data_IF_251246651187
#
_entry.id   IF_251246651187
#
_cell.length_a   1.000
_cell.length_b   1.000
_cell.length_c   1.000
_cell.angle_alpha   90.00
_cell.angle_beta   90.00
_cell.angle_gamma   90.00
#
_symmetry.space_group_name_H-M   'P 1'
#
loop_
_entity.id
_entity.type
_entity.pdbx_description
1 polymer ?
#
# COMPACT_ATOMS: atom_id res chain seq x y z
N UNK A 1 26.93 13.98 20.87
CA UNK A 1 26.34 13.50 19.58
C UNK A 1 26.34 14.22 18.40
N UNK A 2 26.95 13.87 17.48
CA UNK A 2 26.27 13.97 16.15
C UNK A 2 24.79 13.82 15.49
N UNK A 3 24.59 14.85 15.04
CA UNK A 3 22.82 14.82 14.22
C UNK A 3 23.05 14.39 13.34
N UNK A 4 23.89 14.35 12.46
CA UNK A 4 23.86 13.69 11.02
C UNK A 4 23.88 12.25 10.98
N UNK A 5 24.84 11.98 12.11
CA UNK A 5 25.11 10.46 12.15
C UNK A 5 23.94 9.91 12.69
N UNK A 6 23.33 11.22 13.55
CA UNK A 6 22.20 9.49 14.67
C UNK A 6 20.96 9.75 13.21
N UNK A 7 20.59 11.46 12.44
CA UNK A 7 19.63 11.00 11.13
C UNK A 7 20.04 9.85 10.33
N UNK A 8 21.06 9.33 10.50
CA UNK A 8 21.43 8.92 9.76
C UNK A 8 21.20 7.24 10.07
N UNK A 9 21.51 6.97 11.07
CA UNK A 9 21.62 5.62 12.04
C UNK A 9 19.99 5.09 12.02
N UNK A 10 19.05 6.25 12.79
CA UNK A 10 17.88 6.30 12.89
C UNK A 10 17.29 6.37 11.14
N UNK A 11 17.48 6.23 9.95
CA UNK A 11 17.42 5.67 8.93
C UNK A 11 17.11 4.61 8.94
N UNK A 12 18.50 4.23 8.81
CA UNK A 12 18.49 2.90 8.69
C UNK A 12 17.87 1.61 9.76
N UNK A 13 17.84 2.42 11.09
CA UNK A 13 16.98 1.66 12.09
C UNK A 13 15.70 1.25 11.76
N UNK A 14 14.61 2.66 10.64
CA UNK A 14 13.50 2.23 10.82
C UNK A 14 13.55 1.58 9.22
N UNK A 15 14.24 1.75 7.89
CA UNK A 15 14.39 0.43 7.19
C UNK A 15 14.64 -0.85 7.31
N UNK A 16 15.39 -1.15 8.35
CA UNK A 16 15.87 -2.47 8.81
C UNK A 16 15.19 -3.29 9.77
N UNK A 17 15.19 -2.38 11.05
CA UNK A 17 14.78 -3.01 12.33
C UNK A 17 13.89 -2.88 12.82
N UNK A 18 12.97 -2.35 12.45
CA UNK A 18 11.67 -1.57 13.32
C UNK A 18 10.82 -1.20 12.43
N UNK A 19 9.26 -1.53 12.21
CA UNK A 19 8.40 -0.41 11.55
C UNK A 19 7.88 0.49 12.86
N UNK A 20 8.77 1.91 11.92
CA UNK A 20 7.97 2.95 12.98
C UNK A 20 6.96 3.71 12.38
N UNK A 21 5.74 4.08 12.91
CA UNK A 21 4.38 4.64 12.41
C UNK A 21 4.94 5.87 11.78
N UNK A 22 4.27 6.81 11.15
CA UNK A 22 4.26 8.18 10.66
C UNK A 22 4.38 9.15 11.96
N UNK A 23 3.75 8.71 12.62
CA UNK A 23 3.00 9.62 14.12
C UNK A 23 4.47 9.56 15.02
N UNK A 24 5.04 8.32 15.50
CA UNK A 24 6.42 7.89 15.58
C UNK A 24 7.57 8.48 15.50
N UNK A 25 7.75 8.48 13.66
CA UNK A 25 8.74 9.31 12.93
C UNK A 25 8.71 10.38 13.27
N UNK A 26 7.36 11.12 13.09
CA UNK A 26 7.66 12.62 13.14
C UNK A 26 8.03 13.18 14.30
N UNK A 27 7.35 12.97 15.55
CA UNK A 27 8.11 13.16 16.69
C UNK A 27 9.01 12.59 17.21
N UNK A 28 9.66 11.69 16.58
CA UNK A 28 11.37 11.64 16.97
C UNK A 28 12.38 12.41 16.08
N UNK A 29 11.85 12.80 14.83
CA UNK A 29 12.31 14.00 14.38
C UNK A 29 12.09 15.47 14.95
N UNK A 30 11.03 15.78 15.25
CA UNK A 30 11.34 16.91 15.92
C UNK A 30 11.87 16.66 17.17
N UNK A 31 11.47 15.87 18.04
CA UNK A 31 12.74 15.45 18.82
C UNK A 31 13.89 15.87 19.35
N UNK A 32 14.51 15.48 17.84
CA UNK A 32 16.20 15.73 17.31
C UNK A 32 16.60 16.77 16.77
N UNK A 33 15.73 17.62 15.92
CA UNK A 33 15.77 18.61 15.47
C UNK A 33 16.02 19.72 16.30
N UNK A 34 14.62 19.49 17.07
CA UNK A 34 15.06 20.50 18.63
C UNK A 34 16.18 20.76 19.17
N UNK A 35 16.55 19.31 19.51
CA UNK A 35 17.37 18.84 20.21
C UNK A 35 19.01 19.82 20.09
N UNK A 36 19.04 19.84 18.18
CA UNK A 36 19.99 19.89 17.88
C UNK A 36 20.28 21.35 17.56
N UNK A 37 18.83 22.49 17.65
CA UNK A 37 18.95 23.98 17.62
C UNK A 37 19.25 24.40 18.92
N UNK A 38 18.97 23.81 19.37
CA UNK A 38 19.25 24.24 20.92
C UNK A 38 20.85 23.86 21.63
N UNK A 39 21.37 22.31 21.08
CA UNK A 39 22.74 22.48 21.25
C UNK A 39 22.31 21.26 22.20
N UNK A 40 21.30 20.45 22.53
CA UNK A 40 21.01 19.87 23.54
C UNK A 40 21.20 18.20 22.91
N UNK A 41 21.64 17.65 22.32
CA UNK A 41 21.54 16.44 21.46
C UNK A 41 21.88 15.24 22.78
N UNK A 42 22.86 15.59 23.22
CA UNK A 42 23.50 14.33 24.61
C UNK A 42 22.53 15.01 26.01
N UNK A 43 21.69 15.43 26.16
CA UNK A 43 21.38 16.18 27.25
C UNK A 43 20.01 15.75 27.59
N UNK A 44 19.18 16.12 28.12
CA UNK A 44 17.72 16.15 28.83
C UNK A 44 17.61 17.46 28.32
N UNK A 45 16.31 17.70 27.51
CA UNK A 45 15.90 18.76 27.44
C UNK A 45 14.18 18.98 27.99
N UNK A 46 13.91 20.24 27.98
CA UNK A 46 11.77 20.54 28.01
C UNK A 46 11.45 20.74 26.83
N UNK A 47 10.25 20.09 26.81
CA UNK A 47 9.29 20.46 26.04
C UNK A 47 7.93 20.21 26.19
N UNK A 48 6.94 21.18 26.16
CA UNK A 48 5.68 21.25 26.11
C UNK A 48 4.92 20.15 24.97
N UNK A 49 3.71 19.57 25.89
CA UNK A 49 2.56 18.91 25.02
C UNK A 49 2.35 20.01 23.91
N UNK A 50 1.98 21.01 24.39
CA UNK A 50 0.86 21.83 23.15
C UNK A 50 1.83 22.16 21.64
N UNK A 51 3.33 22.45 22.27
CA UNK A 51 4.17 22.25 20.86
C UNK A 51 4.66 20.93 19.92
N UNK A 52 4.99 20.29 20.96
CA UNK A 52 4.86 18.69 20.27
C UNK A 52 3.63 18.44 19.99
N UNK A 53 2.41 18.31 19.70
CA UNK A 53 0.62 18.37 19.12
C UNK A 53 0.76 19.53 17.87
N UNK A 54 1.28 20.81 18.08
CA UNK A 54 1.26 21.28 16.81
C UNK A 54 2.61 21.25 15.71
N UNK A 55 3.52 20.60 16.20
CA UNK A 55 4.55 20.61 15.45
C UNK A 55 4.16 19.60 14.84
N UNK A 56 4.15 17.97 15.17
CA UNK A 56 3.35 16.78 14.76
C UNK A 56 2.37 16.33 14.23
N UNK A 57 1.22 17.13 14.56
CA UNK A 57 -0.08 17.32 14.07
C UNK A 57 -0.89 16.12 14.65
N UNK A 58 -0.06 15.75 15.58
CA UNK A 58 -0.63 14.11 16.65
C UNK A 58 -1.75 14.87 17.20
N UNK A 59 -2.63 13.93 17.72
CA UNK A 59 -3.75 14.44 18.87
C UNK A 59 -3.35 13.86 19.93
N UNK A 60 -3.72 14.53 21.41
CA UNK A 60 -3.32 14.11 22.73
C UNK A 60 -3.03 12.60 22.86
N UNK A 61 -4.12 12.11 22.79
CA UNK A 61 -3.73 10.07 22.70
C UNK A 61 -2.66 9.95 21.60
N UNK A 62 -2.68 10.29 20.53
CA UNK A 62 -1.40 9.53 19.46
C UNK A 62 -0.49 10.35 19.88
N UNK A 63 0.05 11.00 20.27
CA UNK A 63 1.19 11.76 21.22
C UNK A 63 1.74 10.53 22.54
N UNK A 64 1.06 10.62 23.07
CA UNK A 64 0.91 9.66 24.28
C UNK A 64 1.64 8.31 23.60
N UNK A 65 0.89 7.51 22.77
CA UNK A 65 0.77 6.78 22.44
C UNK A 65 2.65 6.22 21.39
N UNK A 66 2.69 7.08 20.39
CA UNK A 66 4.14 7.33 19.47
C UNK A 66 5.08 7.52 20.88
N UNK A 67 4.99 8.32 21.44
CA UNK A 67 5.76 8.32 22.93
C UNK A 67 6.52 6.93 23.35
N UNK A 68 5.31 6.63 23.98
CA UNK A 68 5.14 5.12 24.76
C UNK A 68 5.77 3.93 23.61
N UNK A 69 5.64 3.87 22.45
CA UNK A 69 6.40 3.27 21.22
C UNK A 69 7.79 3.43 20.88
N UNK A 70 7.96 4.83 21.10
CA UNK A 70 9.63 5.52 20.79
C UNK A 70 10.45 4.85 22.24
N UNK A 71 10.23 4.93 23.22
CA UNK A 71 10.40 4.39 25.00
C UNK A 71 10.55 3.21 24.86
N UNK A 72 9.67 2.50 24.36
CA UNK A 72 9.93 0.73 24.06
C UNK A 72 10.80 0.30 23.16
N UNK A 73 11.28 1.04 21.86
CA UNK A 73 12.46 0.34 20.86
C UNK A 73 13.52 1.35 21.41
N UNK A 74 13.69 2.00 22.51
CA UNK A 74 14.75 2.61 23.08
C UNK A 74 15.32 3.38 22.36
N UNK A 75 14.69 4.68 21.37
CA UNK A 75 15.10 5.90 20.90
C UNK A 75 14.82 6.95 21.67
N UNK A 76 14.11 7.17 22.52
CA UNK A 76 14.25 8.21 23.46
C UNK A 76 14.23 7.95 25.30
N UNK A 77 14.26 8.46 25.80
CA UNK A 77 14.53 8.67 27.06
C UNK A 77 13.37 9.62 27.82
N UNK A 78 12.33 9.45 28.56
CA UNK A 78 11.48 10.07 28.93
C UNK A 78 10.75 10.47 29.84
N UNK A 79 10.60 11.17 30.48
CA UNK A 79 10.75 11.80 32.23
C UNK A 79 8.93 12.58 32.06
N UNK A 80 8.16 11.77 32.57
CA UNK A 80 7.34 12.47 32.74
C UNK A 80 6.89 13.53 33.82
N UNK A 81 6.22 14.49 32.98
CA UNK A 81 6.56 15.61 33.27
C UNK A 81 4.68 16.35 34.43
N UNK A 82 4.66 16.83 35.09
CA UNK A 82 3.57 17.75 36.33
C UNK A 82 2.75 18.42 35.56
N UNK A 83 1.54 18.20 35.26
CA UNK A 83 0.66 19.24 34.65
C UNK A 83 0.56 20.60 35.40
N UNK A 84 0.55 21.54 34.54
CA UNK A 84 0.69 23.12 35.07
C UNK A 84 2.08 23.69 36.34
N UNK A 85 3.11 22.49 36.07
CA UNK A 85 4.11 22.96 37.08
C UNK A 85 5.72 22.21 36.42
N UNK A 86 5.47 21.16 35.86
CA UNK A 86 7.05 21.11 35.08
C UNK A 86 6.41 20.69 33.70
N UNK A 87 7.12 21.16 32.77
CA UNK A 87 7.00 20.38 31.29
C UNK A 87 7.68 19.01 31.27
N UNK A 88 7.02 18.20 30.79
CA UNK A 88 7.85 16.78 30.41
C UNK A 88 9.49 16.93 29.83
N UNK A 89 10.06 15.94 30.15
CA UNK A 89 11.46 16.03 29.76
C UNK A 89 12.06 14.81 28.96
N UNK A 90 12.75 14.85 27.62
CA UNK A 90 13.21 13.88 26.95
C UNK A 90 14.81 14.14 26.65
N UNK A 91 15.10 13.00 25.89
CA UNK A 91 16.33 13.09 25.54
C UNK A 91 16.50 11.73 24.82
N UNK A 92 16.83 12.03 23.57
CA UNK A 92 17.21 11.45 22.34
C UNK A 92 18.77 10.14 22.85
N UNK A 93 18.23 8.89 22.51
CA UNK A 93 19.43 8.13 22.96
C UNK A 93 20.48 8.06 21.48
N UNK A 94 21.83 7.98 21.63
CA UNK A 94 22.17 7.97 20.34
C UNK A 94 22.27 6.48 19.84
N UNK A 95 22.05 6.47 18.59
CA UNK A 95 22.29 5.00 18.10
C UNK A 95 23.14 4.19 17.55
N UNK A 96 24.14 5.51 16.62
CA UNK A 96 25.31 4.61 16.34
C UNK A 96 26.36 4.49 17.68
N UNK A 97 26.86 3.31 17.65
CA UNK A 97 28.69 3.34 18.57
C UNK A 97 29.01 4.08 17.68
N UNK A 98 29.61 5.18 18.34
CA UNK A 98 31.37 5.87 18.23
C UNK A 98 32.35 4.09 18.36
N UNK A 99 32.59 3.89 17.35
CA UNK A 99 33.56 2.72 16.38
C UNK A 99 34.90 3.28 17.84
N UNK A 100 34.59 2.88 18.60
CA UNK A 100 35.93 3.24 19.74
C UNK A 100 35.46 2.59 21.51
N UNK A 101 33.71 1.96 21.46
CA UNK A 101 34.18 0.90 23.07
C UNK A 101 33.26 0.47 22.95
N UNK A 102 33.73 -1.00 22.72
CA UNK A 102 32.81 -2.40 22.09
C UNK A 102 32.33 -3.00 23.57
N UNK A 103 30.91 -2.94 23.00
CA UNK A 103 30.15 -4.49 24.07
C UNK A 103 28.99 -4.76 22.90
N UNK A 104 29.25 -6.24 23.10
CA UNK A 104 29.22 -7.23 22.23
C UNK A 104 27.84 -6.85 21.20
N UNK A 105 27.53 -7.19 20.03
CA UNK A 105 26.50 -7.72 19.32
C UNK A 105 27.44 -8.48 18.16
N UNK A 106 26.79 -10.03 17.92
CA UNK A 106 27.49 -10.86 17.19
C UNK A 106 26.93 -11.16 15.49
N UNK A 107 27.53 -10.24 14.65
CA UNK A 107 27.09 -10.52 13.16
C UNK A 107 28.35 -11.13 12.95
N UNK A 108 27.71 -12.42 12.35
CA UNK A 108 28.40 -13.68 11.26
C UNK A 108 28.45 -12.63 10.47
N UNK A 109 30.17 -13.22 9.63
CA UNK A 109 31.03 -12.59 8.59
C UNK A 109 30.59 -13.54 7.38
N UNK A 110 30.50 -13.55 6.49
CA UNK A 110 31.76 -14.02 5.76
C UNK A 110 32.33 -12.87 4.51
N UNK A 111 33.54 -12.63 4.67
CA UNK A 111 34.34 -12.63 4.00
C UNK A 111 34.24 -12.32 2.87
N UNK A 112 34.43 -10.74 2.22
CA UNK A 112 34.65 -10.77 0.95
C UNK A 112 36.32 -9.34 0.99
N UNK A 113 37.40 -9.96 0.68
CA UNK A 113 39.07 -9.49 1.40
C UNK A 113 39.04 -8.04 0.41
N UNK A 114 38.89 -6.59 0.55
CA UNK A 114 39.62 -6.01 0.03
C UNK A 114 40.89 -5.25 0.80
N UNK A 115 41.67 -5.33 0.23
CA UNK A 115 43.07 -4.89 1.35
C UNK A 115 43.29 -3.15 1.13
N UNK A 116 43.35 -2.32 2.12
CA UNK A 116 43.46 -1.50 2.28
C UNK A 116 44.75 -1.04 1.52
N UNK A 117 45.78 -0.13 0.75
CA UNK A 117 46.75 -0.16 0.88
C UNK A 117 46.62 2.17 1.35
N UNK A 118 47.46 2.19 2.69
CA UNK A 118 47.76 3.28 3.28
C UNK A 118 48.64 3.71 1.96
N UNK A 119 48.40 5.01 1.42
CA UNK A 119 49.87 5.81 1.22
C UNK A 119 49.53 7.45 1.72
N UNK A 120 50.65 7.80 2.61
CA UNK A 120 50.46 9.36 3.46
C UNK A 120 51.58 10.21 1.72
N UNK A 121 50.87 11.13 2.14
CA UNK A 121 51.72 12.68 0.99
C UNK A 121 50.43 13.44 0.12
N UNK A 122 49.84 14.26 0.34
CA UNK A 122 51.09 15.07 0.59
C UNK A 122 49.85 16.73 1.09
N UNK A 123 50.40 17.34 1.82
CA UNK A 123 50.05 18.73 2.83
C UNK A 123 49.65 19.66 1.51
N UNK A 124 48.43 20.21 1.07
CA UNK A 124 48.00 21.07 0.65
C UNK A 124 47.43 22.37 1.61
N UNK A 125 47.98 23.35 1.82
CA UNK A 125 47.59 24.65 2.12
C UNK A 125 46.29 25.47 1.74
N UNK A 126 45.26 25.48 1.65
CA UNK A 126 44.45 27.04 1.45
C UNK A 126 43.89 27.39 2.15
N UNK A 127 44.50 29.03 1.45
CA UNK A 127 44.68 30.27 2.57
C UNK A 127 43.32 30.29 2.62
N UNK A 128 42.60 30.59 4.20
CA UNK A 128 41.17 30.96 4.30
C UNK A 128 41.14 32.18 4.44
N UNK A 129 40.33 32.76 3.36
CA UNK A 129 40.03 34.21 3.21
C UNK A 129 38.83 34.81 4.23
N UNK A 130 39.10 35.17 5.46
CA UNK A 130 37.32 35.78 5.97
C UNK A 130 37.24 37.10 5.38
N UNK A 131 35.76 37.06 5.00
CA UNK A 131 35.12 38.35 4.85
C UNK A 131 34.47 38.78 5.62
N UNK A 132 34.63 39.70 5.91
CA UNK A 132 34.32 40.71 7.64
C UNK A 132 32.53 40.90 7.26
N UNK A 133 32.17 41.27 8.69
CA UNK A 133 31.11 41.80 8.97
C UNK A 133 30.49 42.45 8.35
N UNK A 134 29.14 42.15 7.38
CA UNK A 134 27.99 43.79 7.28
C UNK A 134 27.12 42.96 7.82
N UNK A 135 26.31 43.80 8.59
CA UNK A 135 25.14 43.85 9.13
C UNK A 135 24.05 43.96 7.88
N UNK A 136 23.45 42.69 7.49
CA UNK A 136 22.40 42.61 6.48
C UNK A 136 20.93 42.88 7.12
N UNK A 137 20.28 43.13 6.94
CA UNK A 137 18.97 44.25 7.09
C UNK A 137 17.90 42.92 6.89
N UNK A 138 17.26 42.90 8.20
CA UNK A 138 16.21 42.27 7.87
C UNK A 138 14.85 42.23 6.27
N UNK A 139 15.07 41.87 5.74
CA UNK A 139 14.09 41.70 4.63
C UNK A 139 13.06 40.86 5.43
N UNK A 140 11.64 41.91 5.27
CA UNK A 140 10.40 40.88 5.72
C UNK A 140 9.70 39.67 5.16
N UNK A 141 9.55 38.58 5.92
CA UNK A 141 9.60 37.27 6.11
C UNK A 141 8.05 37.18 5.29
N UNK A 142 7.30 37.57 4.67
CA UNK A 142 5.85 37.61 4.29
C UNK A 142 5.96 37.95 2.56
N UNK A 143 6.10 36.74 1.78
CA UNK A 143 5.76 36.28 1.21
C UNK A 143 6.62 34.74 0.18
N UNK A 144 6.23 33.92 0.39
CA UNK A 144 6.28 32.73 0.14
C UNK A 144 5.75 32.31 -1.55
N UNK A 145 6.37 32.79 -2.51
CA UNK A 145 5.93 32.02 -3.45
C UNK A 145 5.81 30.62 -3.91
N UNK A 146 5.02 29.43 -3.74
CA UNK A 146 5.12 28.77 -3.80
C UNK A 146 5.83 27.50 -5.49
N UNK A 147 6.39 28.53 -5.87
CA UNK A 147 6.51 27.97 -7.58
C UNK A 147 7.80 28.41 -7.50
N UNK A 148 9.11 27.75 -6.58
CA UNK A 148 10.10 27.38 -6.39
C UNK A 148 11.13 25.77 -6.58
N UNK A 149 9.96 25.10 -6.95
CA UNK A 149 10.37 23.70 -7.18
C UNK A 149 9.91 23.73 -8.93
N UNK A 150 9.99 24.36 -9.79
CA UNK A 150 10.09 23.75 -10.95
C UNK A 150 11.67 23.32 -11.27
N UNK A 151 11.48 22.26 -11.54
CA UNK A 151 12.59 21.51 -12.42
C UNK A 151 12.24 21.11 -13.73
N UNK A 152 12.92 21.80 -14.45
CA UNK A 152 12.92 22.15 -15.84
C UNK A 152 12.92 20.94 -16.36
N UNK A 153 11.87 20.60 -16.54
CA UNK A 153 11.71 19.01 -17.83
C UNK A 153 10.38 20.11 -19.04
N UNK A 154 10.86 20.44 -20.31
CA UNK A 154 10.07 20.74 -20.77
C UNK A 154 9.25 19.71 -21.25
N UNK A 155 7.97 20.07 -21.07
CA UNK A 155 6.84 20.05 -22.51
C UNK A 155 5.49 20.57 -22.13
N UNK A 156 4.96 21.58 -22.70
CA UNK A 156 3.80 22.09 -23.00
C UNK A 156 2.53 21.20 -23.24
N UNK A 157 2.03 20.66 -21.87
CA UNK A 157 0.13 20.61 -22.22
C UNK A 157 -0.26 20.82 -21.04
N UNK A 158 -1.91 21.04 -20.81
CA UNK A 158 -2.20 21.46 -19.87
C UNK A 158 -2.86 19.63 -19.40
N UNK A 159 -1.91 18.96 -19.02
CA UNK A 159 -2.10 17.33 -18.87
C UNK A 159 -2.00 16.78 -17.45
N UNK A 160 -2.85 16.10 -17.22
CA UNK A 160 -2.88 15.35 -15.93
C UNK A 160 -1.10 15.17 -14.87
N UNK A 161 -0.82 15.37 -14.09
CA UNK A 161 0.42 15.46 -13.47
C UNK A 161 0.73 14.00 -12.83
N UNK A 162 2.06 13.55 -12.69
CA UNK A 162 1.78 12.48 -11.73
C UNK A 162 1.31 12.46 -10.46
N UNK A 163 1.01 13.76 -9.73
CA UNK A 163 0.90 13.72 -8.26
C UNK A 163 -0.31 13.56 -8.45
N UNK A 164 -1.35 13.79 -9.58
CA UNK A 164 -2.74 13.56 -9.44
C UNK A 164 -3.02 12.38 -9.51
N UNK A 165 -2.21 11.30 -10.41
CA UNK A 165 -2.31 10.14 -10.64
C UNK A 165 -1.99 9.02 -9.65
N UNK A 166 -1.07 9.82 -8.74
CA UNK A 166 -0.73 9.01 -6.81
C UNK A 166 -1.94 9.03 -6.02
N UNK A 167 -2.38 10.78 -6.24
CA UNK A 167 -3.43 11.17 -5.17
C UNK A 167 -4.85 10.20 -5.92
N UNK A 168 -5.28 9.82 -7.05
CA UNK A 168 -6.13 9.01 -7.25
C UNK A 168 -6.08 7.46 -6.99
N UNK A 169 -4.80 7.27 -7.45
CA UNK A 169 -4.73 5.96 -6.41
C UNK A 169 -5.27 5.87 -5.19
N UNK A 170 -4.49 6.58 -4.51
CA UNK A 170 -4.45 6.62 -2.48
C UNK A 170 -6.09 6.69 -2.20
N UNK A 171 -6.56 7.83 -3.01
CA UNK A 171 -8.50 7.55 -2.90
C UNK A 171 -9.01 6.32 -2.97
N UNK A 172 -8.95 5.49 -4.10
CA UNK A 172 -9.42 4.32 -4.69
C UNK A 172 -9.24 3.54 -3.66
N UNK A 173 -7.27 3.11 -3.60
CA UNK A 173 -6.96 1.92 -2.62
C UNK A 173 -6.23 2.43 -1.63
N UNK A 174 -6.26 3.56 -1.22
CA UNK A 174 -5.23 3.84 -0.13
C UNK A 174 -3.80 4.03 -0.50
N UNK A 175 -2.71 4.24 0.55
CA UNK A 175 -1.39 5.08 -0.30
C UNK A 175 -1.02 3.93 -0.76
N UNK A 176 -0.15 3.93 -1.85
CA UNK A 176 0.64 3.21 -2.67
C UNK A 176 1.80 2.34 -1.76
N UNK A 177 1.75 0.70 -1.58
CA UNK A 177 2.83 0.00 -0.90
C UNK A 177 4.34 0.45 -1.31
N UNK A 178 5.25 -0.14 -0.67
CA UNK A 178 6.39 0.10 -1.15
C UNK A 178 6.76 -0.37 -2.46
N UNK A 179 5.83 -1.26 -2.99
CA UNK A 179 5.96 -2.48 -4.08
C UNK A 179 5.31 -1.54 -5.50
N UNK A 180 3.81 -1.01 -5.02
CA UNK A 180 3.09 -0.27 -6.28
C UNK A 180 3.64 0.94 -6.22
N UNK A 181 4.25 2.14 -5.80
CA UNK A 181 5.33 3.24 -5.64
C UNK A 181 6.20 3.26 -6.97
N UNK A 182 7.37 2.46 -7.00
CA UNK A 182 8.01 2.08 -7.69
C UNK A 182 7.31 1.68 -9.50
N UNK A 183 6.68 0.79 -9.27
CA UNK A 183 5.57 -0.20 -10.48
C UNK A 183 4.93 1.51 -11.32
N UNK A 184 4.08 2.13 -9.99
CA UNK A 184 3.20 3.21 -10.67
C UNK A 184 4.41 4.40 -11.38
N UNK A 185 5.41 4.87 -10.92
CA UNK A 185 6.53 5.78 -11.43
C UNK A 185 7.10 5.24 -12.33
N UNK A 186 7.44 4.02 -12.86
CA UNK A 186 8.09 3.39 -13.98
C UNK A 186 6.68 3.40 -14.95
N UNK A 187 5.59 3.27 -14.93
CA UNK A 187 4.67 3.65 -15.68
C UNK A 187 4.43 4.68 -16.08
N UNK A 188 4.27 6.07 -14.80
CA UNK A 188 4.74 7.07 -15.31
C UNK A 188 6.02 7.73 -16.52
N UNK A 189 7.16 7.16 -16.24
CA UNK A 189 8.21 7.26 -16.83
C UNK A 189 8.06 6.85 -18.37
N UNK A 190 7.10 5.43 -18.57
CA UNK A 190 7.00 5.12 -19.93
C UNK A 190 6.11 5.77 -20.72
N UNK A 191 4.79 5.85 -20.48
CA UNK A 191 3.65 6.50 -20.92
C UNK A 191 3.17 7.89 -20.25
N UNK A 192 2.28 8.72 -20.75
CA UNK A 192 1.76 9.66 -20.23
C UNK A 192 1.00 9.42 -19.30
N UNK A 193 1.00 10.50 -17.95
CA UNK A 193 0.27 10.38 -16.89
C UNK A 193 -1.16 10.41 -17.37
N UNK A 194 -1.84 11.16 -18.35
CA UNK A 194 -3.22 10.72 -18.84
C UNK A 194 -3.43 9.41 -19.24
N UNK A 195 -3.09 8.33 -19.80
CA UNK A 195 -3.05 7.39 -20.22
C UNK A 195 -3.21 6.52 -18.68
N UNK A 196 -2.39 6.65 -18.14
CA UNK A 196 -2.44 6.07 -16.67
C UNK A 196 -3.51 6.36 -15.85
N UNK A 197 -4.15 7.50 -15.69
CA UNK A 197 -4.88 7.96 -14.83
C UNK A 197 -6.28 7.34 -15.55
N UNK A 198 -6.34 6.90 -16.95
CA UNK A 198 -7.79 6.48 -17.09
C UNK A 198 -7.38 5.22 -17.27
N UNK A 199 -6.61 4.42 -16.77
CA UNK A 199 -6.44 2.86 -16.47
C UNK A 199 -6.84 2.66 -15.03
N UNK A 200 -6.59 3.68 -14.11
CA UNK A 200 -6.86 3.89 -12.79
C UNK A 200 -8.50 3.87 -12.26
N UNK A 201 -8.78 4.90 -13.42
CA UNK A 201 -10.43 4.84 -13.61
C UNK A 201 -10.99 3.79 -13.91
N UNK A 202 -10.52 3.21 -14.96
CA UNK A 202 -11.31 1.60 -15.55
C UNK A 202 -11.16 0.80 -14.32
N UNK A 203 -10.13 0.70 -13.62
CA UNK A 203 -9.73 0.03 -12.55
C UNK A 203 -10.85 -0.16 -11.09
N UNK A 204 -10.95 1.54 -11.22
CA UNK A 204 -12.22 2.13 -10.08
C UNK A 204 -13.35 1.41 -10.82
N UNK A 205 -13.75 1.70 -11.66
CA UNK A 205 -15.45 1.14 -12.29
C UNK A 205 -15.35 -0.56 -12.36
N UNK A 206 -14.50 -1.06 -12.38
CA UNK A 206 -14.41 -2.26 -12.41
C UNK A 206 -14.28 -2.82 -10.82
N UNK A 207 -14.35 -2.05 -9.92
CA UNK A 207 -14.79 -2.48 -8.75
C UNK A 207 -13.47 -3.27 -7.65
N UNK A 208 -11.99 -3.10 -8.55
CA UNK A 208 -11.43 -4.14 -8.30
C UNK A 208 -10.50 -3.17 -6.68
N UNK A 209 -10.13 -4.59 -5.82
CA UNK A 209 -9.95 -4.62 -4.69
C UNK A 209 -8.18 -3.94 -4.17
N UNK A 210 -8.30 -3.18 -3.34
CA UNK A 210 -6.37 -3.20 -3.54
C UNK A 210 -5.48 -3.92 -3.48
N UNK A 211 -6.01 -5.39 -2.92
CA UNK A 211 -4.89 -6.29 -2.94
C UNK A 211 -5.02 -6.74 -4.31
N UNK A 212 -5.56 -6.19 -5.59
CA UNK A 212 -5.56 -7.28 -6.96
C UNK A 212 -5.42 -5.77 -7.75
N UNK A 213 -5.17 -4.73 -7.19
CA UNK A 213 -5.31 -3.01 -8.36
C UNK A 213 -3.75 -3.09 -8.73
N UNK A 214 -2.54 -3.12 -8.29
CA UNK A 214 -1.59 -3.36 -9.11
C UNK A 214 -1.36 -4.05 -9.62
N UNK A 215 -1.70 -5.68 -10.11
CA UNK A 215 -2.12 -6.86 -10.68
C UNK A 215 -3.13 -6.74 -11.89
N UNK A 216 -3.96 -5.98 -11.66
CA UNK A 216 -4.94 -5.57 -12.62
C UNK A 216 -4.02 -4.47 -13.80
N UNK A 217 -3.69 -3.38 -13.00
CA UNK A 217 -2.89 -2.26 -13.70
C UNK A 217 -1.63 -2.79 -14.56
N UNK A 218 -1.16 -3.68 -14.15
CA UNK A 218 0.12 -4.47 -14.80
C UNK A 218 -0.73 -5.03 -16.03
N UNK A 219 -1.48 -5.76 -15.82
CA UNK A 219 -2.17 -6.68 -17.09
C UNK A 219 -2.95 -5.69 -17.95
N UNK A 220 -3.22 -4.25 -17.61
CA UNK A 220 -3.80 -3.05 -18.45
C UNK A 220 -2.79 -2.64 -19.52
N UNK A 221 -1.88 -1.83 -18.69
CA UNK A 221 -1.05 -1.49 -19.48
C UNK A 221 0.21 -1.90 -19.92
N UNK A 222 0.48 -3.79 -19.34
CA UNK A 222 1.44 -4.31 -20.81
C UNK A 222 0.10 -4.88 -21.67
N UNK A 223 -0.64 -4.71 -21.59
CA UNK A 223 -1.43 -5.29 -22.93
C UNK A 223 -1.78 -3.68 -23.98
N UNK A 224 -1.85 -2.31 -23.31
CA UNK A 224 -1.82 -1.49 -23.95
C UNK A 224 -0.21 -1.32 -24.29
N UNK A 225 0.89 -1.42 -23.53
CA UNK A 225 2.29 -1.57 -24.29
C UNK A 225 2.60 -2.43 -25.42
N UNK A 226 2.13 -3.67 -25.58
CA UNK A 226 2.17 -4.70 -26.63
C UNK A 226 1.42 -4.28 -27.85
N UNK A 227 0.47 -3.37 -28.02
CA UNK A 227 -0.25 -2.35 -28.71
C UNK A 227 0.24 -1.69 -29.27
N UNK A 228 1.03 -0.81 -28.73
CA UNK A 228 2.14 0.74 -29.04
C UNK A 228 0.88 1.36 -29.08
N UNK A 229 0.00 1.32 -27.84
CA UNK A 229 -1.20 2.28 -27.03
C UNK A 229 0.00 3.40 -26.30
N UNK A 230 -0.24 4.13 -26.87
CA UNK A 230 0.70 5.33 -25.95
C UNK A 230 -0.11 6.63 -25.82
N UNK A 231 -1.04 7.00 -26.67
CA UNK A 231 -2.12 8.44 -26.48
C UNK A 231 -3.75 7.74 -25.70
N UNK A 232 -4.28 8.66 -25.24
CA UNK A 232 -5.60 8.52 -24.62
C UNK A 232 -6.95 8.53 -25.20
N UNK A 233 -6.77 8.97 -26.19
CA UNK A 233 -7.36 8.58 -27.21
C UNK A 233 -7.79 6.49 -28.26
N UNK A 234 -6.04 6.29 -28.18
CA UNK A 234 -6.11 4.84 -28.30
C UNK A 234 -6.40 4.14 -27.15
N UNK A 235 -6.16 4.67 -26.19
CA UNK A 235 -6.29 3.87 -24.92
C UNK A 235 -7.91 3.72 -24.55
N UNK A 236 -8.80 4.88 -24.48
CA UNK A 236 -10.23 4.61 -24.81
C UNK A 236 -10.60 3.58 -25.24
N UNK A 237 -10.30 3.73 -26.64
CA UNK A 237 -10.84 2.63 -27.95
C UNK A 237 -10.46 1.73 -27.18
N UNK A 238 -9.33 0.99 -27.11
CA UNK A 238 -8.87 -0.34 -26.45
C UNK A 238 -9.21 -1.11 -25.34
N UNK A 239 -10.11 0.11 -24.34
CA UNK A 239 -10.82 -0.41 -23.09
C UNK A 239 -12.19 -1.07 -23.52
N UNK A 240 -12.69 0.10 -24.22
CA UNK A 240 -13.97 -0.37 -25.53
C UNK A 240 -14.23 -1.75 -25.85
N UNK A 241 -13.01 -1.55 -26.62
CA UNK A 241 -13.01 -3.18 -27.23
C UNK A 241 -12.87 -4.44 -26.58
N UNK A 242 -12.01 -4.18 -25.61
CA UNK A 242 -11.81 -5.22 -24.60
C UNK A 242 -12.85 -5.54 -23.69
N UNK A 243 -13.87 -4.02 -23.15
CA UNK A 243 -15.31 -4.87 -22.83
C UNK A 243 -16.58 -5.02 -23.45
N UNK A 244 -16.34 -4.94 -24.78
CA UNK A 244 -16.98 -5.14 -26.13
C UNK A 244 -17.11 -6.67 -25.70
N UNK A 245 -15.49 -7.17 -26.40
CA UNK A 245 -15.45 -8.65 -26.62
C UNK A 245 -15.57 -9.10 -25.26
N UNK A 246 -15.23 -8.94 -24.30
CA UNK A 246 -15.43 -9.47 -22.51
C UNK A 246 -17.34 -9.74 -22.62
N UNK A 247 -18.07 -8.75 -22.99
CA UNK A 247 -19.29 -9.04 -23.09
C UNK A 247 -19.81 -10.28 -24.08
N UNK A 248 -18.81 -9.89 -25.11
CA UNK A 248 -19.42 -10.84 -26.38
C UNK A 248 -19.06 -12.17 -25.63
N UNK A 249 -18.01 -12.42 -24.98
CA UNK A 249 -17.29 -14.03 -24.70
C UNK A 249 -18.47 -14.13 -23.58
N UNK A 250 -18.88 -13.83 -22.87
CA UNK A 250 -19.73 -13.79 -21.39
C UNK A 250 -20.99 -14.58 -22.37
N UNK A 251 -21.74 -14.21 -23.06
CA UNK A 251 -23.16 -14.01 -23.83
C UNK A 251 -22.97 -15.14 -24.69
N UNK A 252 -21.57 -15.98 -25.34
CA UNK A 252 -21.54 -16.28 -26.31
C UNK A 252 -20.86 -18.05 -26.16
N UNK A 253 -21.06 -18.87 -24.86
CA UNK A 253 -20.94 -20.19 -24.76
C UNK A 253 -21.08 -20.75 -23.78
N UNK A 254 -22.89 -21.16 -23.92
CA UNK A 254 -22.89 -22.35 -22.83
C UNK A 254 -22.05 -23.78 -24.36
N UNK A 255 -21.81 -23.93 -22.93
CA UNK A 255 -20.88 -25.43 -24.10
C UNK A 255 -22.39 -26.31 -24.11
N UNK A 256 -22.41 -26.30 -25.77
CA UNK A 256 -23.53 -27.16 -25.92
C UNK A 256 -23.66 -28.55 -25.56
N UNK A 257 -24.36 -29.02 -24.95
CA UNK A 257 -24.54 -30.27 -24.24
C UNK A 257 -24.01 -31.17 -25.31
N UNK A 258 -22.80 -31.80 -24.78
CA UNK A 258 -22.48 -32.71 -26.32
C UNK A 258 -23.32 -34.20 -26.09
N UNK A 259 -24.04 -33.84 -27.53
CA UNK A 259 -25.40 -35.00 -27.16
C UNK A 259 -24.37 -36.30 -28.10
N UNK A 260 -24.07 -37.08 -26.93
CA UNK A 260 -23.99 -39.03 -26.99
C UNK A 260 -25.02 -38.86 -28.06
N UNK A 261 -24.04 -39.73 -29.22
CA UNK A 261 -25.16 -40.18 -29.91
C UNK A 261 -24.95 -41.83 -29.39
N UNK A 262 -25.99 -42.34 -29.35
CA UNK A 262 -26.09 -43.23 -28.26
C UNK A 262 -25.31 -44.77 -28.95
N UNK A 263 -24.55 -45.40 -28.79
CA UNK A 263 -23.46 -46.57 -29.48
C UNK A 263 -24.25 -47.39 -30.48
N UNK A 264 -24.20 -47.91 -31.64
CA UNK A 264 -24.40 -48.46 -32.74
C UNK A 264 -25.78 -49.43 -32.22
N UNK A 265 -25.28 -50.09 -31.21
CA UNK A 265 -26.23 -51.42 -30.69
C UNK A 265 -27.33 -50.52 -29.95
N UNK A 266 -27.27 -49.83 -29.42
CA UNK A 266 -28.39 -48.46 -28.46
C UNK A 266 -29.16 -48.32 -29.33
N UNK A 267 -28.73 -48.09 -30.87
CA UNK A 267 -29.97 -47.22 -31.92
C UNK A 267 -30.79 -48.51 -32.43
N UNK A 268 -30.69 -49.90 -32.59
CA UNK A 268 -31.11 -50.74 -33.16
C UNK A 268 -32.32 -51.46 -31.85
N UNK A 269 -32.72 -50.72 -31.18
CA UNK A 269 -33.79 -51.29 -30.13
C UNK A 269 -34.97 -51.35 -30.58
N UNK A 270 -35.63 -52.22 -31.54
CA UNK A 270 -37.31 -52.28 -31.77
C UNK A 270 -37.99 -51.22 -31.04
N UNK A 271 -38.32 -50.11 -31.57
CA UNK A 271 -39.87 -49.77 -31.00
C UNK A 271 -39.95 -49.39 -29.62
N UNK A 272 -39.38 -48.14 -28.91
CA UNK A 272 -39.74 -47.62 -27.43
C UNK A 272 -41.75 -48.06 -27.78
N UNK A 273 -42.40 -48.82 -26.97
CA UNK A 273 -43.61 -48.75 -26.86
C UNK A 273 -44.04 -46.91 -26.12
N UNK A 274 -44.98 -46.35 -27.28
CA UNK A 274 -45.30 -45.45 -27.01
C UNK A 274 -46.43 -45.18 -25.93
N UNK A 275 -45.85 -45.25 -24.45
CA UNK A 275 -46.24 -44.79 -23.28
C UNK A 275 -46.04 -43.43 -22.97
N UNK A 276 -47.04 -42.47 -23.53
CA UNK A 276 -47.59 -41.32 -23.12
C UNK A 276 -47.50 -41.48 -21.26
N UNK A 277 -46.68 -40.60 -20.50
CA UNK A 277 -46.60 -40.79 -19.28
C UNK A 277 -48.00 -40.12 -18.26
N UNK A 278 -48.97 -40.56 -18.87
CA UNK A 278 -50.03 -40.84 -18.16
C UNK A 278 -50.99 -41.51 -17.79
N UNK A 279 -50.93 -42.32 -16.48
CA UNK A 279 -51.59 -43.25 -15.96
C UNK A 279 -53.35 -42.61 -16.38
N UNK A 280 -53.70 -43.59 -17.03
CA UNK A 280 -55.22 -43.52 -17.10
C UNK A 280 -55.61 -43.28 -15.82
N UNK A 281 -57.29 -42.38 -16.36
CA UNK A 281 -57.74 -42.11 -14.68
C UNK A 281 -58.37 -43.15 -13.33
N UNK A 282 -58.55 -44.24 -14.12
CA UNK A 282 -58.80 -45.22 -12.98
C UNK A 282 -57.45 -46.21 -12.57
N UNK A 283 -56.54 -45.74 -13.27
CA UNK A 283 -54.96 -46.42 -12.64
C UNK A 283 -54.87 -44.95 -11.81
N UNK A 284 -54.73 -43.99 -11.80
CA UNK A 284 -54.56 -43.21 -10.64
C UNK A 284 -54.98 -43.12 -9.53
N UNK A 285 -56.58 -43.54 -9.54
CA UNK A 285 -57.94 -43.90 -8.92
C UNK A 285 -57.60 -44.81 -7.88
N UNK A 286 -57.09 -46.07 -8.44
CA UNK A 286 -56.57 -47.09 -7.94
C UNK A 286 -54.94 -46.89 -7.18
N UNK A 287 -54.22 -45.49 -7.13
CA UNK A 287 -52.81 -45.42 -6.80
C UNK A 287 -53.61 -44.85 -5.54
N UNK A 288 -54.28 -43.75 -5.70
CA UNK A 288 -54.80 -43.16 -4.29
C UNK A 288 -55.73 -44.09 -3.73
N UNK A 289 -56.40 -44.74 -3.77
CA UNK A 289 -57.15 -45.77 -3.65
C UNK A 289 -56.36 -46.81 -1.88
N UNK A 290 -55.21 -47.18 -2.80
CA UNK A 290 -54.13 -48.36 -2.36
C UNK A 290 -53.18 -47.07 -1.53
N UNK A 291 -52.85 -45.85 -1.30
CA UNK A 291 -51.98 -45.03 -0.46
C UNK A 291 -53.39 -44.93 0.58
N UNK A 292 -54.09 -44.10 0.74
CA UNK A 292 -55.31 -44.31 1.46
C UNK A 292 -55.38 -45.07 2.11
N UNK A 293 -55.55 -46.27 1.68
CA UNK A 293 -55.10 -47.93 2.63
C UNK A 293 -54.32 -47.93 3.61
N UNK A 294 -52.43 -47.54 2.81
CA UNK A 294 -51.91 -47.44 3.74
C UNK A 294 -51.85 -46.97 4.65
N UNK A 295 -51.98 -45.56 3.96
CA UNK A 295 -52.23 -44.39 5.11
C UNK A 295 -53.03 -44.48 6.75
N UNK A 296 -54.22 -45.25 6.64
CA UNK A 296 -55.09 -45.66 7.44
C UNK A 296 -54.64 -46.63 8.10
N UNK A 297 -53.59 -47.35 7.61
CA UNK A 297 -53.43 -48.92 8.03
C UNK A 297 -51.79 -47.96 9.14
N UNK A 298 -51.43 -47.07 8.61
CA UNK A 298 -50.28 -46.54 9.17
C UNK A 298 -50.80 -45.88 10.62
N UNK A 299 -51.96 -45.09 10.40
CA UNK A 299 -52.58 -44.33 11.90
C UNK A 299 -52.80 -45.66 13.02
N UNK A 300 -53.75 -46.32 12.65
CA UNK A 300 -54.30 -47.38 13.30
C UNK A 300 -52.93 -48.03 13.87
N UNK A 301 -51.63 -48.28 13.35
CA UNK A 301 -50.44 -49.04 14.04
C UNK A 301 -50.25 -47.97 15.25
N UNK A 302 -50.13 -46.78 14.73
CA UNK A 302 -49.65 -45.23 15.84
C UNK A 302 -50.27 -45.65 17.14
N UNK A 303 -52.02 -45.40 17.24
CA UNK A 303 -52.54 -45.54 17.62
C UNK A 303 -52.82 -46.99 18.82
N UNK A 304 -52.33 -47.82 18.37
CA UNK A 304 -51.94 -49.00 18.78
C UNK A 304 -50.99 -49.55 19.98
N UNK A 305 -49.77 -48.23 19.95
CA UNK A 305 -48.80 -48.39 20.27
C UNK A 305 -48.54 -46.94 21.24
N UNK A 306 -49.41 -45.96 21.82
CA UNK A 306 -49.96 -45.47 22.82
C UNK A 306 -51.20 -46.46 23.56
#
# INVERSE_FOLDING_TARGET
MDYFKQRRAYRNFKMYEASVSNGQNNLYRELLDYANDEGKLDIQFRMKNSALLSLTGLSEPGLDKARNSLVQLGLIKYVKGKKNVKPPEYRVIQLYKEMGKVAGYPTVNPTSKSKSRTTSLDKVGQPVGQPGGQPVEHKDLTSTDPDLTSTDLDDDDAGITRAEVIDKWTELWGFPNAIAMPEINEWLDALPADVVDFAITIAGEHQVKATGSLKYMRAVIEGWQKRDISTLDQAKKAAENHDRRMKSEHSGHKPTPAKETLPTWAQDTPEKPVSDGKLSPEQQAALDARIKKFNARRTKKEEAQA
#
